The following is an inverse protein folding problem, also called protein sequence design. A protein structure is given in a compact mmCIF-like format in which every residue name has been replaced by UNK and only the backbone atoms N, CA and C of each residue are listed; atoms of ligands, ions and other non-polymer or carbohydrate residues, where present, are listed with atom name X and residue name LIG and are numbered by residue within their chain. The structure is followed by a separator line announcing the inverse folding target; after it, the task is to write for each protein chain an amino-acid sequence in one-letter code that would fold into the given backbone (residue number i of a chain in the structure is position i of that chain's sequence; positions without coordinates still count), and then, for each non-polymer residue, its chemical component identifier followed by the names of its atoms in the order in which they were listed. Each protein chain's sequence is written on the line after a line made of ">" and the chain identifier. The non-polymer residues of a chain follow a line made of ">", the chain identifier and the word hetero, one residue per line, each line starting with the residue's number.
data_IF_336252744147
#
_entry.id   IF_336252744147
#
_cell.length_a   1.000
_cell.length_b   1.000
_cell.length_c   1.000
_cell.angle_alpha   90.00
_cell.angle_beta   90.00
_cell.angle_gamma   90.00
#
_symmetry.space_group_name_H-M   'P 1'
#
loop_
_entity.id
_entity.type
_entity.pdbx_description
1 polymer ?
#
# COMPACT_ATOMS: atom_id res chain seq x y z
N UNK A 1 12.82 8.20 28.98
CA UNK A 1 13.93 7.85 28.36
C UNK A 1 14.82 8.72 27.26
N UNK A 2 15.40 9.71 27.62
CA UNK A 2 16.43 10.69 26.75
C UNK A 2 16.22 9.43 25.26
N UNK A 3 16.74 8.66 24.95
CA UNK A 3 16.87 7.99 23.84
C UNK A 3 15.70 7.49 23.30
N UNK A 4 14.70 7.33 23.93
CA UNK A 4 13.57 7.15 23.14
C UNK A 4 12.83 8.05 22.74
N UNK A 5 12.87 9.06 23.94
CA UNK A 5 12.40 10.18 23.61
C UNK A 5 13.12 11.18 22.14
N UNK A 6 13.60 11.22 21.82
CA UNK A 6 14.94 11.57 20.83
C UNK A 6 14.55 10.72 19.82
N UNK A 7 14.18 9.64 19.18
CA UNK A 7 13.69 9.03 18.61
C UNK A 7 12.62 8.93 18.00
N UNK A 8 11.82 9.34 19.35
CA UNK A 8 9.92 9.67 18.54
C UNK A 8 10.15 10.82 17.72
N UNK A 9 10.77 12.10 18.42
CA UNK A 9 11.15 13.10 18.02
C UNK A 9 11.19 12.98 16.26
N UNK A 10 12.59 12.21 16.57
CA UNK A 10 13.11 11.93 15.07
C UNK A 10 11.95 11.79 14.24
N UNK A 11 11.54 10.39 14.40
CA UNK A 11 9.99 9.50 13.75
C UNK A 11 9.13 10.71 13.37
N UNK A 12 8.60 11.74 14.28
CA UNK A 12 7.87 12.38 13.86
C UNK A 12 8.26 13.73 12.82
N UNK A 13 9.13 13.75 13.15
CA UNK A 13 9.76 14.87 12.16
C UNK A 13 10.05 14.52 11.10
N UNK A 14 10.00 13.50 10.39
CA UNK A 14 10.16 12.55 9.35
C UNK A 14 8.76 12.47 8.86
N UNK A 15 8.19 12.02 9.59
CA UNK A 15 6.17 11.93 8.97
C UNK A 15 5.96 13.01 8.46
N UNK A 16 6.07 14.19 9.12
CA UNK A 16 6.10 15.30 8.99
C UNK A 16 6.62 16.33 7.52
N UNK A 17 7.63 15.87 7.26
CA UNK A 17 8.54 16.13 6.22
C UNK A 17 8.38 15.60 4.97
N UNK A 18 7.96 14.47 5.54
CA UNK A 18 7.89 13.28 3.92
C UNK A 18 6.04 14.20 3.65
N UNK A 19 5.32 14.43 4.15
CA UNK A 19 4.64 14.54 3.86
C UNK A 19 4.31 16.21 2.80
N UNK A 20 4.93 16.93 3.62
CA UNK A 20 5.15 17.91 2.94
C UNK A 20 5.70 17.97 1.74
N UNK A 21 7.20 17.04 1.66
CA UNK A 21 7.80 17.32 0.31
C UNK A 21 7.26 16.16 -1.14
N UNK A 22 5.86 15.21 -0.38
CA UNK A 22 5.78 14.49 -1.09
C UNK A 22 4.18 14.76 -1.45
N UNK A 23 3.10 15.24 -0.79
CA UNK A 23 1.65 15.90 -0.71
C UNK A 23 1.47 13.99 0.07
N UNK A 24 2.05 13.17 0.06
CA UNK A 24 1.22 12.04 0.95
C UNK A 24 1.95 11.32 2.76
N UNK A 25 1.15 10.81 2.99
CA UNK A 25 1.47 10.58 4.49
C UNK A 25 2.10 9.56 4.06
N UNK A 26 3.26 9.04 5.31
CA UNK A 26 3.87 7.66 4.80
C UNK A 26 2.96 6.70 4.89
N UNK A 27 1.78 6.10 5.58
CA UNK A 27 0.92 5.04 5.57
C UNK A 27 0.69 5.10 3.89
N UNK A 28 0.02 6.40 3.85
CA UNK A 28 -0.44 6.56 2.24
C UNK A 28 0.39 5.72 1.08
N UNK A 29 1.67 6.12 1.37
CA UNK A 29 2.65 5.97 0.61
C UNK A 29 2.99 4.58 0.48
N UNK A 30 3.26 4.20 1.79
CA UNK A 30 3.47 2.10 2.12
C UNK A 30 2.27 1.64 1.31
N UNK A 31 0.88 2.46 1.28
CA UNK A 31 -0.05 1.61 0.88
C UNK A 31 -0.02 1.63 -0.96
N UNK A 32 0.06 2.65 -1.63
CA UNK A 32 0.24 2.80 -2.63
C UNK A 32 1.28 1.70 -3.09
N UNK A 33 2.51 1.60 -2.82
CA UNK A 33 3.93 0.57 -3.13
C UNK A 33 3.43 -0.65 -2.78
N UNK A 34 2.37 -1.06 -1.79
CA UNK A 34 1.83 -2.14 -1.76
C UNK A 34 0.97 -2.84 -2.96
N UNK A 35 0.27 -1.58 -3.01
CA UNK A 35 -0.60 -1.72 -4.36
C UNK A 35 -0.28 -1.92 -5.74
N UNK A 36 0.89 -1.39 -5.84
CA UNK A 36 1.86 -1.31 -7.68
C UNK A 36 2.29 -2.80 -7.32
N UNK A 37 2.67 -3.26 -5.91
CA UNK A 37 3.18 -4.73 -5.80
C UNK A 37 2.23 -5.85 -6.22
N UNK A 38 1.13 -5.42 -5.93
CA UNK A 38 0.11 -6.42 -5.94
C UNK A 38 -0.48 -6.41 -7.66
N UNK A 39 -0.40 -5.47 -8.19
CA UNK A 39 -0.76 -5.29 -9.23
C UNK A 39 0.38 -6.29 -10.40
N UNK A 40 1.33 -6.11 -10.06
CA UNK A 40 2.58 -6.85 -10.72
C UNK A 40 2.48 -8.10 -10.57
N UNK A 41 2.28 -8.80 -9.25
CA UNK A 41 1.81 -9.95 -8.73
C UNK A 41 0.80 -10.76 -9.54
N UNK A 42 -0.27 -9.88 -9.83
CA UNK A 42 -1.42 -10.23 -10.68
C UNK A 42 -1.57 -10.25 -11.95
N UNK A 43 -0.61 -9.53 -12.80
CA UNK A 43 0.14 -9.37 -14.10
C UNK A 43 1.21 -10.59 -14.19
N UNK A 44 1.33 -11.48 -12.88
CA UNK A 44 2.40 -12.32 -13.10
C UNK A 44 1.40 -13.54 -13.12
N UNK A 45 0.33 -13.75 -12.88
CA UNK A 45 -0.33 -14.63 -13.03
C UNK A 45 -1.12 -15.38 -11.40
N UNK A 46 -0.58 -14.44 -10.60
CA UNK A 46 -0.85 -15.13 -9.08
C UNK A 46 -2.18 -15.00 -8.91
N UNK A 47 -3.26 -15.47 -8.18
CA UNK A 47 -4.40 -15.42 -7.86
C UNK A 47 -4.89 -14.43 -6.80
N UNK A 48 -5.46 -13.90 -7.16
CA UNK A 48 -6.28 -12.31 -6.23
C UNK A 48 -6.28 -12.32 -4.98
N UNK A 49 -6.82 -13.68 -4.14
CA UNK A 49 -6.34 -14.12 -3.28
C UNK A 49 -5.28 -14.09 -2.47
N UNK A 50 -4.18 -14.60 -3.17
CA UNK A 50 -3.00 -14.80 -2.67
C UNK A 50 -2.45 -13.36 -2.47
N UNK A 51 -2.86 -12.94 -3.83
CA UNK A 51 -1.70 -11.12 -3.60
C UNK A 51 -2.85 -10.37 -2.48
N UNK A 52 -4.05 -10.51 -2.33
CA UNK A 52 -4.72 -10.10 -1.13
C UNK A 52 -3.21 -10.46 0.22
N UNK A 53 -3.25 -11.81 0.49
CA UNK A 53 -2.90 -11.73 1.93
C UNK A 53 -1.29 -11.65 1.84
N UNK A 54 -0.49 -11.78 0.56
CA UNK A 54 0.73 -11.56 0.52
C UNK A 54 1.26 -10.10 0.49
N UNK A 55 0.20 -9.39 0.39
CA UNK A 55 0.20 -7.45 0.04
C UNK A 55 0.04 -6.91 1.27
N UNK A 56 -0.58 -8.05 2.55
CA UNK A 56 -0.72 -7.80 3.86
C UNK A 56 -2.22 -7.26 4.58
N UNK A 57 -2.99 -7.58 3.41
CA UNK A 57 -4.84 -7.13 3.70
C UNK A 57 -5.35 -8.40 4.67
N UNK A 58 -5.68 -8.29 5.14
CA UNK A 58 -6.78 -9.19 6.39
C UNK A 58 -7.55 -9.60 5.54
N UNK A 59 -8.61 -8.55 4.95
CA UNK A 59 -9.95 -8.56 4.17
C UNK A 59 -9.62 -8.51 2.07
N UNK A 60 -10.52 -9.19 1.77
CA UNK A 60 -10.68 -9.34 0.39
C UNK A 60 -11.38 -7.60 0.15
N UNK A 61 -11.90 -7.27 0.73
CA UNK A 61 -13.39 -6.39 0.74
C UNK A 61 -12.11 -4.70 0.84
N UNK A 62 -11.45 -4.96 1.70
CA UNK A 62 -10.41 -3.76 1.70
C UNK A 62 -9.74 -3.94 1.26
N UNK A 63 -8.77 -5.02 0.16
CA UNK A 63 -8.02 -5.06 -0.70
C UNK A 63 -8.69 -4.49 -2.07
N UNK A 64 -9.92 -5.11 -2.35
CA UNK A 64 -10.51 -4.74 -3.97
C UNK A 64 -10.90 -3.25 -3.40
N UNK A 65 -11.33 -2.55 -3.04
CA UNK A 65 -11.94 -1.34 -2.58
C UNK A 65 -11.00 -0.12 -2.51
N UNK A 66 -9.55 -0.55 -2.15
CA UNK A 66 -8.12 0.10 -1.89
C UNK A 66 -7.34 -0.09 -3.57
N UNK A 67 -7.68 -0.97 -4.06
CA UNK A 67 -7.33 -1.35 -5.56
C UNK A 67 -7.77 -0.80 -6.65
N UNK A 68 -8.95 -0.65 -6.27
CA UNK A 68 -10.68 0.09 -7.12
C UNK A 68 -9.86 1.72 -7.21
N UNK A 69 -9.70 2.22 -5.99
CA UNK A 69 -9.52 3.56 -5.59
C UNK A 69 -8.43 4.06 -6.79
N UNK A 70 -7.35 3.06 -6.13
CA UNK A 70 -6.16 3.74 -7.07
C UNK A 70 -5.52 3.31 -8.71
N UNK A 71 -6.19 2.25 -9.26
CA UNK A 71 -6.23 2.14 -10.33
C UNK A 71 -7.11 1.90 -11.03
N UNK A 72 -8.53 2.32 -10.87
CA UNK A 72 -9.83 1.98 -11.62
C UNK A 72 -10.62 1.31 -11.79
N UNK A 73 -9.88 0.05 -11.53
CA UNK A 73 -10.34 -1.51 -11.95
C UNK A 73 -10.05 -2.33 -10.51
N UNK A 74 -10.72 -3.51 -10.78
CA UNK A 74 -10.74 -4.47 -9.75
C UNK A 74 -9.71 -5.67 -10.09
N UNK A 75 -9.11 -6.07 -8.98
CA UNK A 75 -7.78 -7.30 -9.47
C UNK A 75 -8.28 -7.67 -10.39
N UNK A 76 -10.05 -8.66 -10.18
CA UNK A 76 -10.06 -8.96 -11.31
C UNK A 76 -9.37 -9.17 -12.81
N UNK A 77 -10.60 -8.13 -12.69
CA UNK A 77 -10.20 -6.74 -14.10
C UNK A 77 -9.06 -6.92 -14.34
N UNK A 78 -7.62 -6.44 -13.88
CA UNK A 78 -6.49 -6.67 -14.11
C UNK A 78 -5.97 -8.05 -14.27
N UNK A 79 -6.35 -9.06 -14.25
CA UNK A 79 -6.15 -10.91 -14.37
C UNK A 79 -6.28 -11.26 -15.56
N UNK A 80 -8.05 -10.63 -15.97
CA UNK A 80 -8.67 -11.07 -17.35
C UNK A 80 -8.17 -10.13 -18.44
N UNK A 81 -7.43 -8.74 -18.63
CA UNK A 81 -6.88 -8.07 -19.54
C UNK A 81 -5.77 -9.17 -20.22
N UNK A 82 -5.38 -10.14 -19.38
CA UNK A 82 -4.36 -11.02 -20.14
C UNK A 82 -4.88 -11.90 -21.26
#
# INVERSE_FOLDING_TARGET
>A
DILAEHFYISKYYMMRQFKQETGYTIGNYIAQKRLLLAKEMLLSGTPAAQVCYDCGYHDYSTFQRAYRKLFSESPSQTVTLE
#
